data_IF_137137620549
#
_entry.id   IF_137137620549
#
_cell.length_a   1.000
_cell.length_b   1.000
_cell.length_c   1.000
_cell.angle_alpha   90.00
_cell.angle_beta   90.00
_cell.angle_gamma   90.00
#
_symmetry.space_group_name_H-M   'P 1'
#
loop_
_entity.id
_entity.type
_entity.pdbx_description
1 polymer ?
#
# COMPACT_ATOMS: atom_id res chain seq x y z
N UNK A 1 23.09 -1.54 13.15
CA UNK A 1 22.33 0.02 12.53
C UNK A 1 20.98 -0.21 13.23
N UNK A 2 20.91 0.35 13.92
CA UNK A 2 19.15 0.30 15.04
C UNK A 2 17.96 0.85 14.22
N UNK A 3 17.43 0.11 13.95
CA UNK A 3 16.25 0.05 13.14
C UNK A 3 15.04 1.22 14.29
N UNK A 4 14.92 2.52 13.19
CA UNK A 4 13.79 3.55 13.94
C UNK A 4 12.35 2.67 13.55
N UNK A 5 11.84 2.81 14.74
CA UNK A 5 10.26 2.68 14.83
C UNK A 5 9.68 3.66 14.44
N UNK A 6 8.41 3.43 13.69
CA UNK A 6 7.26 4.75 13.10
C UNK A 6 6.36 4.79 13.25
N UNK A 7 6.04 3.51 13.89
CA UNK A 7 4.63 3.32 14.83
C UNK A 7 4.60 2.23 16.31
N UNK A 8 3.94 2.75 17.02
CA UNK A 8 4.72 1.88 18.60
C UNK A 8 2.99 2.59 19.54
N UNK A 9 2.04 1.18 19.14
CA UNK A 9 1.00 1.60 20.46
C UNK A 9 0.29 -0.06 20.89
N UNK A 10 -0.69 0.48 22.16
CA UNK A 10 -1.40 -0.72 22.52
C UNK A 10 -2.52 -1.21 21.25
N UNK A 11 -2.82 -2.42 21.08
CA UNK A 11 -4.10 -2.45 20.62
C UNK A 11 -4.47 -4.40 20.68
N UNK A 12 -5.44 -4.71 19.77
CA UNK A 12 -6.17 -5.80 19.77
C UNK A 12 -4.94 -6.38 18.49
N UNK A 13 -4.64 -7.54 18.39
CA UNK A 13 -4.03 -8.52 17.40
C UNK A 13 -4.28 -10.42 17.67
N UNK A 14 -4.87 -10.45 16.19
CA UNK A 14 -4.82 -12.04 15.91
C UNK A 14 -3.75 -12.31 14.62
N UNK A 15 -3.06 -13.67 14.95
CA UNK A 15 -2.44 -13.96 14.02
C UNK A 15 -2.30 -15.12 13.60
N UNK A 16 -2.41 -16.02 12.37
CA UNK A 16 -3.14 -17.69 12.44
C UNK A 16 -1.78 -18.45 13.31
N UNK A 17 -0.74 -17.88 13.87
CA UNK A 17 0.40 -18.70 14.42
C UNK A 17 0.11 -18.35 16.14
N UNK A 18 -1.11 -17.55 16.56
CA UNK A 18 -1.10 -17.75 18.26
C UNK A 18 -2.55 -18.95 18.49
N UNK A 19 -2.89 -19.14 17.74
CA UNK A 19 -3.75 -20.57 17.64
C UNK A 19 -5.00 -20.07 18.58
N UNK A 20 -5.34 -18.83 19.07
CA UNK A 20 -6.94 -18.64 19.56
C UNK A 20 -7.43 -17.70 18.04
N UNK A 21 -8.78 -18.35 18.31
CA UNK A 21 -9.86 -17.51 17.62
C UNK A 21 -10.32 -16.22 17.86
N UNK A 22 -10.08 -15.51 18.96
CA UNK A 22 -10.02 -14.06 19.04
C UNK A 22 -9.36 -13.52 19.01
N UNK A 23 -8.90 -11.93 18.76
CA UNK A 23 -7.87 -11.15 18.92
C UNK A 23 -7.59 -10.78 20.32
N UNK A 24 -6.50 -11.04 20.41
CA UNK A 24 -5.54 -10.36 22.15
C UNK A 24 -5.47 -9.16 22.19
N UNK A 25 -5.15 -8.69 23.27
CA UNK A 25 -4.51 -7.48 23.72
C UNK A 25 -3.04 -7.81 23.27
N UNK A 26 -2.38 -6.80 22.77
CA UNK A 26 -0.60 -7.38 22.16
C UNK A 26 -0.32 -5.68 22.03
N UNK A 27 1.12 -5.33 22.38
CA UNK A 27 1.89 -4.10 21.30
C UNK A 27 2.07 -4.12 20.07
N UNK A 28 2.14 -3.46 19.49
CA UNK A 28 1.88 -3.71 17.94
C UNK A 28 3.58 -2.12 17.50
N UNK A 29 4.27 -2.70 16.89
CA UNK A 29 5.38 -2.17 16.30
C UNK A 29 5.93 -2.04 14.96
N UNK A 30 5.86 -1.03 14.30
CA UNK A 30 6.43 -1.01 12.67
C UNK A 30 7.00 -0.27 12.61
N UNK A 31 8.46 -1.16 11.83
CA UNK A 31 9.53 -0.42 11.85
C UNK A 31 9.61 -0.05 10.18
N UNK A 32 10.52 0.71 9.69
CA UNK A 32 11.09 0.33 7.85
C UNK A 32 10.90 -0.62 7.33
N UNK A 33 10.79 -2.07 7.89
CA UNK A 33 11.57 -3.18 7.12
C UNK A 33 10.21 -4.11 8.01
N UNK A 34 9.92 -4.20 9.30
CA UNK A 34 9.14 -5.21 9.67
C UNK A 34 7.74 -4.64 10.22
N UNK A 35 6.79 -5.50 10.29
CA UNK A 35 5.52 -5.36 11.66
C UNK A 35 6.15 -6.42 12.66
N UNK A 36 5.93 -6.16 13.54
CA UNK A 36 6.54 -7.06 14.87
C UNK A 36 4.94 -6.76 15.84
N UNK A 37 4.52 -7.59 16.17
CA UNK A 37 2.87 -8.03 17.69
C UNK A 37 4.13 -8.71 18.58
N UNK A 38 3.44 -8.26 19.73
CA UNK A 38 3.74 -8.66 21.41
C UNK A 38 2.91 -8.89 22.02
N UNK A 39 2.32 -10.17 22.43
CA UNK A 39 1.25 -10.81 23.17
C UNK A 39 1.64 -11.45 24.25
N UNK A 40 0.76 -11.57 25.59
CA UNK A 40 1.86 -12.49 26.26
C UNK A 40 2.19 -14.30 26.06
N UNK A 41 1.16 -14.78 24.31
CA UNK A 41 1.20 -15.69 23.99
C UNK A 41 2.87 -15.92 23.55
N UNK A 42 3.54 -14.55 22.79
CA UNK A 42 4.47 -14.39 21.85
C UNK A 42 4.81 -13.53 21.83
N UNK A 43 5.86 -13.64 20.41
CA UNK A 43 6.39 -12.47 19.41
C UNK A 43 5.96 -13.15 17.83
N UNK A 44 5.13 -12.19 17.28
CA UNK A 44 5.64 -12.33 15.43
C UNK A 44 5.87 -11.23 15.25
N UNK A 45 6.54 -11.69 13.97
CA UNK A 45 7.68 -10.55 13.97
C UNK A 45 7.32 -10.89 12.21
N UNK A 46 6.77 -10.10 11.33
CA UNK A 46 6.34 -9.70 9.97
C UNK A 46 7.19 -9.62 9.31
N UNK A 47 8.38 -9.67 8.09
CA UNK A 47 9.02 -8.80 7.02
C UNK A 47 8.07 -8.37 5.95
N UNK A 48 8.38 -7.03 5.97
CA UNK A 48 7.23 -6.10 5.11
C UNK A 48 7.42 -6.64 3.84
N UNK A 49 8.71 -6.86 3.70
CA UNK A 49 9.11 -7.62 1.92
C UNK A 49 8.82 -8.61 1.44
N UNK A 50 7.95 -10.07 2.80
CA UNK A 50 6.90 -10.90 2.54
C UNK A 50 5.28 -10.73 2.68
N UNK A 51 4.96 -9.46 2.86
CA UNK A 51 3.80 -9.13 2.90
C UNK A 51 3.13 -9.34 1.42
N UNK A 52 2.26 -9.82 1.19
CA UNK A 52 1.52 -9.59 -0.19
C UNK A 52 0.03 -9.19 -0.51
N UNK A 53 -0.24 -8.69 0.57
CA UNK A 53 -1.61 -8.08 0.65
C UNK A 53 -1.91 -7.29 2.10
N UNK A 54 -2.74 -6.31 2.03
CA UNK A 54 -3.28 -5.73 2.78
C UNK A 54 -4.70 -5.40 3.03
N UNK A 55 -5.48 -5.43 3.49
CA UNK A 55 -7.37 -4.93 3.74
C UNK A 55 -7.04 -4.28 5.13
N UNK A 56 -7.40 -3.09 4.91
CA UNK A 56 -8.26 -1.45 5.38
C UNK A 56 -9.59 -1.90 5.70
N UNK A 57 -9.91 -1.72 7.18
CA UNK A 57 -11.57 -1.89 7.06
C UNK A 57 -12.82 -1.37 6.14
N UNK A 58 -13.23 -2.16 5.68
CA UNK A 58 -13.82 -1.81 4.72
C UNK A 58 -15.68 -1.11 4.82
N UNK A 59 -15.90 0.41 5.02
CA UNK A 59 -17.45 0.80 4.71
C UNK A 59 -17.39 2.12 4.23
N UNK A 60 -18.29 2.22 3.10
CA UNK A 60 -18.57 3.35 2.73
C UNK A 60 -19.47 4.24 3.49
N UNK A 61 -19.95 5.47 4.22
CA UNK A 61 -20.73 6.66 4.42
C UNK A 61 -20.87 6.59 6.22
N UNK A 62 -21.78 6.95 6.62
CA UNK A 62 -22.23 7.01 7.72
C UNK A 62 -21.96 6.19 8.43
N UNK A 63 -21.81 4.92 8.66
CA UNK A 63 -21.44 3.56 8.92
C UNK A 63 -20.09 3.56 9.33
N UNK A 64 -19.18 4.02 9.42
CA UNK A 64 -17.84 3.99 9.53
C UNK A 64 -17.37 4.02 11.12
N UNK A 65 -18.34 4.92 12.18
CA UNK A 65 -18.84 4.79 13.58
C UNK A 65 -18.80 3.41 14.08
N UNK A 66 -19.51 2.31 13.04
CA UNK A 66 -19.80 0.91 14.17
C UNK A 66 -18.45 -0.49 13.45
N UNK A 67 -17.64 0.47 12.61
CA UNK A 67 -16.50 -0.88 12.14
C UNK A 67 -15.33 -0.49 13.14
N UNK A 68 -14.72 -1.68 13.45
CA UNK A 68 -13.39 -1.69 13.79
C UNK A 68 -12.13 -1.36 13.47
N UNK A 69 -11.82 -0.15 13.40
CA UNK A 69 -10.54 0.28 12.64
C UNK A 69 -9.27 -0.83 12.61
N UNK A 70 -9.28 -1.29 11.59
CA UNK A 70 -8.52 -2.36 11.61
C UNK A 70 -7.56 -3.05 10.21
N UNK A 71 -6.81 -3.56 10.30
CA UNK A 71 -5.77 -3.46 9.12
C UNK A 71 -5.71 -5.45 9.00
N UNK A 72 -5.55 -5.87 8.35
CA UNK A 72 -5.49 -7.38 8.14
C UNK A 72 -4.17 -7.19 7.27
N UNK A 73 -3.14 -7.93 7.59
CA UNK A 73 -2.00 -8.03 6.47
C UNK A 73 -1.62 -9.21 5.91
N UNK A 74 -1.64 -9.92 5.07
CA UNK A 74 -1.26 -11.07 4.52
C UNK A 74 0.04 -11.09 4.07
N UNK A 75 0.68 -12.30 4.43
CA UNK A 75 2.20 -12.28 4.46
C UNK A 75 2.93 -13.99 3.76
N UNK A 76 3.80 -14.46 4.22
CA UNK A 76 4.24 -15.25 3.87
C UNK A 76 5.52 -15.77 4.49
N UNK A 77 5.18 -17.02 5.58
CA UNK A 77 6.26 -16.97 5.91
C UNK A 77 6.47 -18.55 6.46
N UNK A 78 7.80 -19.25 5.97
CA UNK A 78 8.22 -20.59 5.80
C UNK A 78 7.22 -21.56 5.06
N UNK A 79 7.26 -20.47 3.72
CA UNK A 79 6.66 -21.25 2.51
C UNK A 79 5.11 -21.51 2.88
N UNK A 80 4.12 -20.93 3.97
CA UNK A 80 3.17 -20.74 3.76
C UNK A 80 2.66 -19.30 3.80
N UNK A 81 0.71 -19.20 3.43
CA UNK A 81 0.18 -17.58 3.88
C UNK A 81 0.11 -18.06 4.78
N UNK A 82 -0.06 -16.64 5.51
CA UNK A 82 -0.54 -16.13 7.15
C UNK A 82 -1.17 -14.80 6.94
N UNK A 83 -2.14 -14.74 7.89
CA UNK A 83 -2.62 -13.37 8.20
C UNK A 83 -2.13 -12.79 9.95
N UNK A 84 -2.30 -11.58 9.54
CA UNK A 84 -2.25 -10.96 10.78
C UNK A 84 -3.13 -9.93 10.76
N UNK A 85 -4.12 -9.86 11.66
CA UNK A 85 -5.72 -8.62 12.66
C UNK A 85 -4.80 -7.85 13.44
N UNK A 86 -4.79 -6.60 13.22
CA UNK A 86 -4.21 -5.68 13.83
C UNK A 86 -5.82 -4.65 14.91
N UNK A 87 -6.46 -4.47 15.42
CA UNK A 87 -7.34 -3.51 15.89
C UNK A 87 -6.83 -2.41 16.88
N UNK A 88 -7.11 -0.63 16.95
CA UNK A 88 -7.00 -0.13 17.68
C UNK A 88 -7.82 1.01 18.08
N UNK A 89 -7.49 1.75 18.36
CA UNK A 89 -8.07 3.18 18.42
C UNK A 89 -7.74 3.89 17.16
N UNK A 90 -9.28 4.70 17.52
CA UNK A 90 -8.99 5.11 15.85
C UNK A 90 -7.38 6.33 14.79
N UNK A 91 -7.57 6.89 16.05
CA UNK A 91 -6.17 7.84 15.73
C UNK A 91 -5.33 7.13 15.65
N UNK A 92 -4.54 5.96 16.32
CA UNK A 92 -3.55 5.05 16.20
C UNK A 92 -3.35 4.28 14.44
N UNK A 93 -4.60 3.97 14.28
CA UNK A 93 -4.82 2.72 13.17
C UNK A 93 -4.85 4.04 11.95
N UNK A 94 -5.41 5.11 12.26
CA UNK A 94 -5.28 6.07 10.82
C UNK A 94 -3.69 6.36 10.94
N UNK A 95 -3.16 6.32 12.14
CA UNK A 95 -1.24 6.56 11.77
C UNK A 95 -0.70 5.61 11.43
N UNK A 96 -1.06 4.37 11.94
CA UNK A 96 -0.38 3.08 11.69
C UNK A 96 -0.55 3.07 10.30
N UNK A 97 -1.98 2.44 9.79
CA UNK A 97 -2.44 2.79 8.08
C UNK A 97 -1.57 3.42 7.65
N UNK A 98 -1.08 4.93 7.53
CA UNK A 98 -0.71 5.94 7.00
C UNK A 98 0.78 5.44 7.12
N UNK A 99 1.41 4.96 8.12
CA UNK A 99 3.12 4.71 8.23
C UNK A 99 3.52 3.43 7.09
N UNK A 100 2.60 2.19 7.51
CA UNK A 100 2.81 1.10 7.33
C UNK A 100 2.54 1.40 5.44
N UNK A 101 1.62 2.03 5.03
CA UNK A 101 1.71 1.91 3.56
C UNK A 101 2.64 3.15 3.23
N UNK A 102 3.04 3.74 3.57
CA UNK A 102 4.70 4.40 3.43
C UNK A 102 5.68 3.46 3.68
N UNK A 103 6.13 2.60 4.33
CA UNK A 103 6.72 1.32 4.48
C UNK A 103 6.84 0.50 3.70
N UNK A 104 5.86 0.26 2.73
CA UNK A 104 5.49 -1.08 1.89
C UNK A 104 6.02 -0.38 0.13
N UNK A 105 5.91 0.97 0.32
CA UNK A 105 5.86 1.50 -1.00
C UNK A 105 7.52 1.79 -0.79
N UNK A 106 8.35 2.02 0.12
CA UNK A 106 9.49 2.39 0.21
C UNK A 106 10.19 1.63 -0.63
N UNK A 107 10.93 2.36 -1.31
CA UNK A 107 11.88 1.87 -2.43
C UNK A 107 11.46 0.95 -3.69
N UNK A 108 9.86 0.96 -3.96
CA UNK A 108 9.30 0.88 -4.93
C UNK A 108 9.57 1.09 -6.25
N UNK A 109 10.21 1.19 -7.31
CA UNK A 109 10.45 1.47 -8.41
C UNK A 109 9.32 0.91 -9.03
N UNK A 110 8.60 1.59 -10.20
CA UNK A 110 7.38 1.52 -11.21
C UNK A 110 8.28 1.66 -12.50
N UNK A 111 7.68 1.38 -13.74
CA UNK A 111 7.67 1.70 -15.02
C UNK A 111 6.49 2.43 -14.99
N UNK A 112 6.55 4.17 -15.49
CA UNK A 112 5.37 4.86 -15.88
C UNK A 112 5.51 5.72 -17.02
N UNK A 113 4.05 5.71 -17.65
CA UNK A 113 4.09 6.16 -18.76
C UNK A 113 3.27 7.49 -18.18
N UNK A 114 3.84 8.77 -18.51
CA UNK A 114 2.80 9.82 -18.54
C UNK A 114 3.38 11.20 -18.91
N UNK A 115 2.38 11.72 -19.42
CA UNK A 115 0.68 11.93 -19.61
C UNK A 115 0.54 10.55 -20.95
N UNK A 116 0.18 9.39 -20.48
CA UNK A 116 -0.02 8.72 -21.45
C UNK A 116 -1.44 8.85 -22.62
N UNK A 117 -2.50 9.64 -22.25
CA UNK A 117 -3.45 10.00 -23.39
C UNK A 117 -3.94 11.87 -22.18
N UNK A 118 -3.84 12.88 -23.19
CA UNK A 118 -4.45 13.95 -22.70
C UNK A 118 -5.87 14.53 -23.81
N UNK A 119 -6.94 14.24 -22.76
CA UNK A 119 -8.21 14.46 -23.54
C UNK A 119 -8.46 13.56 -24.56
N UNK A 120 -8.47 12.54 -24.08
CA UNK A 120 -8.22 10.98 -25.05
C UNK A 120 -7.51 11.13 -26.01
N UNK A 121 -6.63 12.16 -26.11
CA UNK A 121 -5.57 11.72 -27.29
C UNK A 121 -4.69 10.96 -26.87
N UNK A 122 -3.82 10.23 -27.48
CA UNK A 122 -2.57 9.40 -26.76
C UNK A 122 -1.30 10.45 -26.97
N UNK A 123 -0.69 10.75 -26.32
CA UNK A 123 1.06 11.42 -26.33
C UNK A 123 2.15 10.07 -26.98
N UNK A 124 2.64 10.92 -27.34
CA UNK A 124 4.17 10.71 -27.77
C UNK A 124 4.95 10.14 -26.16
N UNK A 125 4.46 9.66 -25.04
CA UNK A 125 5.17 9.64 -23.88
C UNK A 125 5.76 8.43 -23.80
N UNK A 126 7.27 8.47 -23.83
CA UNK A 126 7.75 7.05 -23.01
C UNK A 126 8.04 6.28 -21.74
N UNK A 127 7.66 5.34 -21.71
CA UNK A 127 8.53 4.86 -20.48
C UNK A 127 9.28 4.82 -19.52
N UNK A 128 9.34 5.19 -18.71
CA UNK A 128 10.14 5.52 -17.71
C UNK A 128 10.58 4.97 -16.38
N UNK A 129 11.72 4.23 -16.04
CA UNK A 129 11.64 4.41 -14.31
C UNK A 129 11.30 5.32 -13.63
N UNK A 130 10.19 5.09 -12.27
CA UNK A 130 10.00 6.32 -10.93
C UNK A 130 9.95 5.61 -10.04
N UNK A 131 10.37 5.98 -9.10
CA UNK A 131 9.98 6.06 -7.55
C UNK A 131 8.56 6.21 -7.31
N UNK A 132 8.28 5.39 -6.21
CA UNK A 132 6.79 5.57 -5.86
C UNK A 132 7.14 6.31 -4.07
N UNK A 133 6.35 7.37 -4.23
CA UNK A 133 6.37 7.91 -2.91
C UNK A 133 4.72 8.18 -2.48
N UNK A 134 4.78 7.82 -0.90
CA UNK A 134 2.81 8.78 -0.42
C UNK A 134 3.17 9.61 0.32
N UNK A 135 2.61 10.76 0.21
CA UNK A 135 1.71 11.83 1.22
C UNK A 135 0.29 11.83 1.31
N UNK A 136 -0.26 12.71 2.21
CA UNK A 136 -1.44 12.75 2.45
C UNK A 136 -2.25 13.22 1.11
N UNK A 137 -3.43 12.50 0.95
CA UNK A 137 -3.87 12.58 -0.32
C UNK A 137 -3.58 12.55 -1.99
N UNK A 138 -2.56 12.07 -1.84
CA UNK A 138 -1.49 11.79 -2.95
C UNK A 138 -0.51 10.78 -3.23
N UNK A 139 0.11 10.30 -4.53
CA UNK A 139 1.21 9.51 -5.08
C UNK A 139 1.93 10.58 -5.83
N UNK A 140 2.88 10.51 -5.25
CA UNK A 140 4.14 11.36 -6.00
C UNK A 140 4.98 10.39 -6.99
N UNK A 141 5.79 10.55 -8.24
CA UNK A 141 6.62 9.68 -8.91
C UNK A 141 7.52 10.83 -9.00
N UNK A 142 8.54 10.55 -8.40
CA UNK A 142 9.86 10.45 -8.88
C UNK A 142 10.76 10.37 -9.80
N UNK A 143 12.36 10.43 -10.06
CA UNK A 143 13.60 10.17 -10.79
C UNK A 143 12.90 9.59 -12.03
N UNK A 144 11.91 10.14 -12.46
CA UNK A 144 12.02 10.12 -14.21
C UNK A 144 12.68 11.78 -14.65
N UNK A 145 12.21 11.74 -15.72
CA UNK A 145 12.18 13.30 -16.54
C UNK A 145 11.57 14.54 -16.10
N UNK A 146 9.96 13.88 -16.03
CA UNK A 146 9.18 14.69 -15.41
C UNK A 146 8.57 14.46 -14.13
N UNK A 147 9.28 14.80 -12.87
CA UNK A 147 8.43 14.27 -11.70
C UNK A 147 7.14 14.62 -11.55
N UNK A 148 6.23 13.96 -11.13
CA UNK A 148 4.65 14.36 -10.72
C UNK A 148 3.94 13.92 -10.23
N UNK A 149 2.54 14.16 -9.57
CA UNK A 149 1.96 14.10 -8.18
C UNK A 149 0.42 13.79 -8.97
N UNK A 150 -0.13 13.39 -8.34
CA UNK A 150 -1.32 12.46 -8.76
C UNK A 150 -2.44 12.60 -7.13
N UNK A 151 -2.74 13.95 -6.79
CA UNK A 151 -4.05 13.80 -5.93
C UNK A 151 -4.92 12.96 -6.19
N UNK A 152 -5.26 12.06 -5.09
CA UNK A 152 -6.00 11.10 -5.11
C UNK A 152 -7.50 11.73 -5.45
N UNK A 153 -7.81 12.84 -5.00
CA UNK A 153 -9.22 13.24 -4.76
C UNK A 153 -9.38 13.83 -6.38
N UNK A 154 -8.36 13.80 -7.26
CA UNK A 154 -8.28 13.75 -8.81
C UNK A 154 -9.15 12.88 -9.48
N UNK A 155 -8.52 11.67 -8.96
CA UNK A 155 -8.68 10.42 -9.77
C UNK A 155 -9.96 9.97 -9.72
N UNK A 156 -10.66 10.02 -11.07
CA UNK A 156 -11.84 9.48 -11.47
C UNK A 156 -12.14 8.36 -12.54
N UNK A 157 -11.02 7.93 -12.79
CA UNK A 157 -11.28 6.14 -12.96
C UNK A 157 -10.01 5.24 -12.81
N UNK A 158 -9.45 4.43 -12.70
CA UNK A 158 -8.73 3.25 -13.07
C UNK A 158 -9.03 1.55 -13.09
N UNK A 159 -8.11 1.19 -13.62
CA UNK A 159 -8.19 -0.26 -14.32
C UNK A 159 -6.71 -1.23 -14.03
N UNK A 160 -7.04 -2.40 -13.58
CA UNK A 160 -5.59 -2.93 -13.49
C UNK A 160 -5.87 -3.92 -14.67
N UNK A 161 -4.62 -3.96 -15.22
CA UNK A 161 -4.51 -4.37 -16.81
C UNK A 161 -2.80 -5.47 -16.58
N UNK A 162 -2.28 -5.33 -17.79
CA UNK A 162 -1.21 -6.01 -18.03
C UNK A 162 -0.45 -6.18 -18.63
N UNK A 163 0.67 -5.53 -18.82
CA UNK A 163 1.63 -4.54 -20.11
C UNK A 163 2.91 -5.41 -19.99
N UNK A 164 2.78 -5.88 -21.16
CA UNK A 164 4.78 -6.59 -21.92
C UNK A 164 5.87 -5.36 -21.92
N UNK A 165 6.63 -5.53 -20.70
CA UNK A 165 8.03 -5.04 -21.28
C UNK A 165 9.32 -5.55 -21.36
N UNK A 166 10.34 -5.11 -22.30
CA UNK A 166 11.24 -6.14 -22.56
C UNK A 166 10.34 -7.71 -22.78
N UNK A 167 9.94 -8.17 -23.12
CA UNK A 167 9.51 -9.67 -23.73
C UNK A 167 8.30 -9.90 -21.72
N UNK A 168 8.38 -9.65 -21.05
CA UNK A 168 7.74 -10.01 -20.06
C UNK A 168 6.42 -9.46 -19.20
N UNK A 169 5.58 -10.21 -19.25
CA UNK A 169 3.94 -9.64 -18.95
C UNK A 169 4.56 -9.15 -17.12
N UNK A 170 4.00 -7.55 -16.80
CA UNK A 170 4.50 -6.90 -15.95
C UNK A 170 2.29 -6.49 -15.43
N UNK A 171 2.27 -6.84 -14.28
CA UNK A 171 0.97 -6.02 -13.87
C UNK A 171 0.97 -4.76 -14.14
N UNK A 172 -0.43 -3.75 -14.59
CA UNK A 172 -0.22 -2.42 -14.50
C UNK A 172 -1.32 -1.55 -14.13
N UNK A 173 -1.16 -0.64 -13.16
CA UNK A 173 -2.55 0.37 -12.86
C UNK A 173 -2.88 1.62 -14.55
N UNK A 174 -3.28 1.47 -15.33
CA UNK A 174 -3.80 2.33 -16.04
C UNK A 174 -4.99 3.16 -15.27
N UNK A 175 -4.51 4.26 -14.55
CA UNK A 175 -5.19 5.76 -14.03
C UNK A 175 -5.93 7.25 -14.41
N UNK A 176 -6.67 7.52 -14.51
CA UNK A 176 -7.07 8.73 -14.77
C UNK A 176 -7.34 9.41 -13.90
N UNK A 177 -6.76 11.34 -14.31
CA UNK A 177 -7.05 11.90 -13.19
C UNK A 177 -7.29 13.10 -13.74
N UNK A 178 -8.01 14.28 -12.99
CA UNK A 178 -7.75 15.58 -13.67
C UNK A 178 -7.24 16.40 -13.41
N UNK A 179 -5.78 16.88 -13.29
CA UNK A 179 -4.82 17.77 -12.75
C UNK A 179 -5.43 19.20 -13.88
N UNK A 180 -5.69 19.96 -12.81
CA UNK A 180 -6.02 21.71 -13.99
C UNK A 180 -7.58 21.13 -14.45
N UNK A 181 -8.11 20.70 -14.57
CA UNK A 181 -9.74 20.86 -15.69
C UNK A 181 -9.33 20.21 -16.94
N UNK A 182 -8.16 19.21 -16.91
CA UNK A 182 -7.40 18.82 -17.65
C UNK A 182 -7.60 17.19 -17.58
N UNK A 183 -8.37 16.09 -18.71
CA UNK A 183 -8.06 14.93 -18.30
C UNK A 183 -7.01 14.13 -18.98
N UNK A 184 -6.46 13.33 -17.93
CA UNK A 184 -5.15 12.82 -18.03
C UNK A 184 -5.15 11.59 -17.91
N UNK A 185 -4.55 10.91 -18.64
CA UNK A 185 -4.36 9.08 -18.34
C UNK A 185 -2.78 8.54 -18.24
N UNK A 186 -2.35 7.96 -17.11
CA UNK A 186 -1.62 7.59 -16.93
C UNK A 186 -0.86 6.22 -16.76
N UNK A 187 -0.12 5.30 -17.28
CA UNK A 187 -0.18 4.02 -16.40
C UNK A 187 1.04 3.98 -15.71
N UNK A 188 1.23 3.35 -14.46
CA UNK A 188 2.13 2.77 -13.40
C UNK A 188 2.13 1.29 -13.96
N UNK A 189 2.99 0.53 -14.44
CA UNK A 189 3.47 -0.63 -14.59
C UNK A 189 4.28 -1.55 -13.28
N UNK A 190 4.11 -2.02 -12.12
CA UNK A 190 4.55 -2.79 -11.18
C UNK A 190 5.51 -3.57 -10.92
N UNK A 191 6.23 -3.85 -10.41
CA UNK A 191 7.49 -5.17 -10.40
C UNK A 191 6.63 -6.35 -10.17
N UNK A 192 5.30 -6.37 -9.42
CA UNK A 192 4.80 -7.76 -9.27
C UNK A 192 3.34 -7.29 -8.04
N UNK A 193 2.47 -8.04 -8.82
CA UNK A 193 0.91 -8.37 -8.14
C UNK A 193 0.91 -7.06 -6.93
N UNK A 194 1.81 -7.48 -5.59
CA UNK A 194 1.40 -7.33 -4.60
C UNK A 194 1.49 -5.71 -4.31
N UNK A 195 2.08 -5.09 -5.45
CA UNK A 195 2.64 -3.23 -5.62
C UNK A 195 0.83 -3.10 -6.33
N UNK A 196 -0.06 -3.60 -6.57
CA UNK A 196 -1.32 -3.25 -7.26
C UNK A 196 -2.40 -3.21 -5.76
N UNK A 197 -2.02 -3.95 -4.72
CA UNK A 197 -3.14 -4.41 -3.33
C UNK A 197 -2.12 -3.71 -2.38
N UNK A 198 -1.64 -2.98 -2.39
CA UNK A 198 -0.82 -1.61 -1.52
C UNK A 198 -1.17 -0.45 -2.02
#
# INVERSE_FOLDING_TARGET
MEESVVADFVGRVHTTALGSDDPVSGRVLLSQRRLVLVTDGGKTTVPLSAVFDIVVGTVPGELQSFFSDSVTVAYESDGSRRTALVEGESDDMERFTRVLFKALLRNVTVTVRHPAKVGGRVTDASDHTASVSLSTGAIGFADCPEPFRVELSSVIDYERTTRTLAGEKRPALVFRHVPDAQTVTSIATVPNERTLNV
#
